data_IF_003458372354
#
_entry.id   IF_003458372354
#
_cell.length_a   1.000
_cell.length_b   1.000
_cell.length_c   1.000
_cell.angle_alpha   90.00
_cell.angle_beta   90.00
_cell.angle_gamma   90.00
#
_symmetry.space_group_name_H-M   'P 1'
#
loop_
_entity.id
_entity.type
_entity.pdbx_description
1 polymer ?
#
# COMPACT_ATOMS: atom_id res chain seq x y z
N UNK A 1 13.40 7.73 -47.88
CA UNK A 1 13.82 7.40 -46.51
C UNK A 1 13.16 8.54 -45.90
N UNK A 2 11.87 8.59 -45.28
CA UNK A 2 10.93 9.37 -44.51
C UNK A 2 11.83 10.42 -43.64
N UNK A 3 11.76 11.37 -44.00
CA UNK A 3 12.23 12.81 -43.52
C UNK A 3 11.54 13.19 -42.21
N UNK A 4 10.96 12.09 -41.27
CA UNK A 4 9.75 13.04 -40.10
C UNK A 4 10.64 12.85 -38.86
N UNK A 5 11.38 13.84 -38.79
CA UNK A 5 12.03 14.64 -37.65
C UNK A 5 10.91 15.65 -36.84
N UNK A 6 10.49 15.13 -35.70
CA UNK A 6 11.53 14.36 -34.63
C UNK A 6 11.06 12.41 -35.18
N UNK A 7 11.95 11.64 -34.72
CA UNK A 7 11.78 10.61 -34.54
C UNK A 7 10.85 9.86 -33.21
N UNK A 8 9.95 8.72 -33.72
CA UNK A 8 9.27 7.81 -32.72
C UNK A 8 9.13 6.67 -32.28
N UNK A 9 9.58 6.20 -31.38
CA UNK A 9 9.34 4.67 -31.68
C UNK A 9 8.31 4.09 -29.93
N UNK A 10 8.04 3.16 -30.18
CA UNK A 10 7.17 2.22 -29.15
C UNK A 10 7.55 1.01 -28.62
N UNK A 11 7.94 0.71 -27.58
CA UNK A 11 8.50 -0.72 -27.23
C UNK A 11 7.65 -1.02 -26.03
N UNK A 12 7.77 -2.61 -25.95
CA UNK A 12 7.32 -3.33 -24.52
C UNK A 12 7.94 -3.71 -23.82
N UNK A 13 8.60 -3.86 -22.63
CA UNK A 13 9.75 -4.30 -21.81
C UNK A 13 8.80 -5.13 -20.93
N UNK A 14 8.48 -6.81 -20.42
CA UNK A 14 7.61 -6.70 -19.88
C UNK A 14 5.85 -5.87 -19.39
N UNK A 15 5.73 -5.15 -18.28
CA UNK A 15 4.66 -4.76 -18.03
C UNK A 15 4.55 -3.15 -18.34
N UNK A 16 6.20 -2.71 -18.72
CA UNK A 16 6.29 -1.39 -19.27
C UNK A 16 6.37 -0.92 -20.51
N UNK A 17 5.32 -0.19 -20.45
CA UNK A 17 5.42 0.30 -22.42
C UNK A 17 6.23 1.18 -22.30
N UNK A 18 7.12 1.34 -23.46
CA UNK A 18 7.56 2.86 -23.47
C UNK A 18 7.89 3.49 -24.75
N UNK A 19 7.21 5.20 -24.58
CA UNK A 19 7.20 5.63 -26.13
C UNK A 19 8.82 6.32 -25.80
N UNK A 20 9.35 6.12 -27.21
CA UNK A 20 10.24 7.37 -27.04
C UNK A 20 10.20 8.85 -27.74
N UNK A 21 10.70 9.45 -27.57
CA UNK A 21 11.26 10.66 -29.08
C UNK A 21 12.30 10.72 -29.02
N UNK A 22 13.01 10.65 -30.12
CA UNK A 22 14.43 11.39 -30.19
C UNK A 22 14.73 13.06 -31.24
N UNK A 23 14.82 14.00 -30.44
CA UNK A 23 15.46 14.87 -31.21
C UNK A 23 16.43 15.39 -30.71
N UNK A 24 17.09 15.84 -32.46
CA UNK A 24 18.30 15.34 -32.40
C UNK A 24 19.28 14.34 -31.92
N UNK A 25 20.08 15.29 -30.44
CA UNK A 25 20.82 14.40 -29.80
C UNK A 25 19.87 14.18 -28.21
N UNK A 26 18.81 14.74 -28.28
CA UNK A 26 18.11 14.38 -26.97
C UNK A 26 17.07 13.09 -27.16
N UNK A 27 17.01 12.47 -26.59
CA UNK A 27 16.13 11.25 -26.34
C UNK A 27 14.95 11.33 -25.30
N UNK A 28 13.96 11.44 -25.15
CA UNK A 28 12.97 11.66 -23.67
C UNK A 28 12.54 10.09 -24.19
N UNK A 29 12.24 9.59 -22.97
CA UNK A 29 11.69 8.32 -22.99
C UNK A 29 10.33 8.45 -22.25
N UNK A 30 9.05 8.29 -22.07
CA UNK A 30 7.94 8.09 -21.24
C UNK A 30 7.66 6.73 -21.10
N UNK A 31 7.44 6.09 -19.80
CA UNK A 31 7.81 5.08 -19.98
C UNK A 31 5.91 5.04 -18.97
N UNK A 32 5.37 3.71 -19.16
CA UNK A 32 3.90 3.43 -18.60
C UNK A 32 4.40 2.28 -18.30
N UNK A 33 3.82 2.09 -16.64
CA UNK A 33 3.88 0.47 -16.32
C UNK A 33 2.74 -0.08 -15.72
N UNK A 34 2.40 -0.99 -16.50
CA UNK A 34 0.83 -1.84 -16.16
C UNK A 34 0.75 -2.23 -14.97
N UNK A 35 1.48 -2.97 -14.65
CA UNK A 35 1.52 -3.43 -13.36
C UNK A 35 0.94 -2.44 -12.32
N UNK A 36 1.35 -1.05 -12.37
CA UNK A 36 0.71 -0.17 -11.02
C UNK A 36 -0.09 0.63 -11.81
N UNK A 37 -0.41 0.90 -13.10
CA UNK A 37 -1.60 1.68 -13.83
C UNK A 37 -2.95 1.12 -13.80
N UNK A 38 -3.14 1.89 -12.41
CA UNK A 38 -4.97 1.49 -12.02
C UNK A 38 -6.48 1.65 -13.68
N UNK A 39 -5.92 2.15 -14.50
CA UNK A 39 -6.95 2.53 -15.38
C UNK A 39 -7.43 3.85 -15.12
N UNK A 40 -7.38 4.77 -14.29
CA UNK A 40 -7.99 5.96 -13.47
C UNK A 40 -8.25 6.81 -14.67
N UNK A 41 -7.64 6.90 -15.45
CA UNK A 41 -7.81 7.75 -16.93
C UNK A 41 -7.30 9.10 -16.64
N UNK A 42 -6.92 9.97 -15.94
CA UNK A 42 -6.44 11.35 -14.53
C UNK A 42 -5.40 11.51 -16.06
N UNK A 43 -4.50 11.01 -16.20
CA UNK A 43 -3.52 11.17 -17.41
C UNK A 43 -4.25 11.90 -18.91
N UNK A 44 -4.83 11.33 -18.96
CA UNK A 44 -5.59 10.95 -20.58
C UNK A 44 -6.94 12.91 -19.97
N UNK A 45 -7.15 12.93 -18.82
CA UNK A 45 -7.83 14.33 -18.60
C UNK A 45 -6.89 15.21 -18.56
N UNK A 46 -5.78 15.08 -18.14
CA UNK A 46 -4.53 16.34 -17.55
C UNK A 46 -3.86 16.64 -19.07
N UNK A 47 -3.78 15.53 -19.95
CA UNK A 47 -3.02 15.77 -21.02
C UNK A 47 -3.33 17.27 -21.76
N UNK A 48 -2.21 18.15 -22.05
CA UNK A 48 -2.54 19.22 -22.66
C UNK A 48 -2.63 18.83 -24.45
N UNK A 49 -1.98 18.01 -24.85
CA UNK A 49 -1.76 17.64 -26.08
C UNK A 49 -2.81 16.30 -26.64
N UNK A 50 -3.89 16.05 -26.05
CA UNK A 50 -4.95 14.97 -25.82
C UNK A 50 -4.28 13.81 -26.18
N UNK A 51 -2.83 13.62 -25.85
CA UNK A 51 -1.80 12.51 -26.54
C UNK A 51 -2.55 10.88 -25.98
N UNK A 52 -3.16 11.21 -24.79
CA UNK A 52 -3.16 9.78 -24.30
C UNK A 52 -5.11 9.76 -24.16
N UNK A 53 -5.48 8.19 -24.55
CA UNK A 53 -7.04 7.33 -24.44
C UNK A 53 -6.58 6.17 -23.38
N UNK A 54 -8.01 6.48 -23.14
CA UNK A 54 -8.14 5.11 -21.84
C UNK A 54 -8.87 4.12 -22.25
N UNK A 55 -7.92 3.15 -22.31
CA UNK A 55 -8.38 1.54 -23.16
C UNK A 55 -9.42 1.03 -22.14
N UNK A 56 -9.94 -0.05 -22.28
CA UNK A 56 -11.14 -1.28 -21.75
C UNK A 56 -10.54 -1.64 -20.37
N UNK A 57 -10.51 -1.01 -19.40
CA UNK A 57 -9.76 -0.90 -18.07
C UNK A 57 -10.33 -2.37 -17.29
N UNK A 58 -11.62 -2.46 -17.38
CA UNK A 58 -12.45 -3.88 -16.75
C UNK A 58 -11.58 -4.77 -17.67
N UNK A 59 -11.59 -4.79 -18.88
CA UNK A 59 -11.33 -6.19 -19.74
C UNK A 59 -9.81 -6.35 -19.47
N UNK A 60 -8.91 -5.50 -19.29
CA UNK A 60 -7.59 -5.23 -19.24
C UNK A 60 -7.45 -6.02 -17.77
N UNK A 61 -7.55 -5.43 -16.82
CA UNK A 61 -7.61 -5.82 -15.25
C UNK A 61 -8.45 -7.33 -15.01
N UNK A 62 -8.87 -7.52 -15.86
CA UNK A 62 -9.67 -9.16 -15.51
C UNK A 62 -8.86 -10.42 -16.68
N UNK A 63 -7.88 -10.02 -17.67
CA UNK A 63 -7.62 -10.59 -18.32
C UNK A 63 -8.37 -10.85 -19.74
N UNK A 64 -9.04 -10.47 -19.51
CA UNK A 64 -10.75 -10.25 -20.78
C UNK A 64 -9.94 -9.85 -22.41
N UNK A 65 -8.26 -9.22 -22.42
CA UNK A 65 -8.58 -8.59 -23.57
C UNK A 65 -7.08 -8.98 -24.19
N UNK A 66 -6.49 -9.19 -25.29
CA UNK A 66 -4.87 -9.14 -25.39
C UNK A 66 -3.96 -8.20 -25.33
N UNK A 67 -5.37 -6.66 -24.70
CA UNK A 67 -4.49 -5.16 -24.90
C UNK A 67 -3.71 -5.50 -23.45
N UNK A 68 -2.43 -5.09 -22.96
CA UNK A 68 -1.71 -5.26 -22.31
C UNK A 68 -1.40 -4.14 -21.21
N UNK A 69 -2.27 -3.08 -22.24
CA UNK A 69 -2.20 -1.31 -21.50
C UNK A 69 -3.61 -0.81 -20.95
N UNK A 70 -3.76 -0.57 -20.19
CA UNK A 70 -5.60 0.27 -19.64
C UNK A 70 -5.18 1.67 -19.92
N UNK A 71 -4.38 2.25 -20.46
CA UNK A 71 -4.44 3.77 -20.97
C UNK A 71 -3.11 3.54 -22.46
N UNK A 72 -3.12 4.13 -23.78
CA UNK A 72 -2.68 4.69 -24.70
C UNK A 72 -1.90 5.67 -25.08
N UNK A 73 -0.52 5.34 -25.44
CA UNK A 73 -0.59 7.29 -25.26
C UNK A 73 0.25 7.11 -27.00
N UNK A 74 -0.06 8.39 -27.79
CA UNK A 74 0.23 8.65 -28.88
C UNK A 74 1.41 9.39 -28.90
N UNK A 75 2.63 8.12 -29.01
CA UNK A 75 3.84 9.00 -28.86
C UNK A 75 4.53 10.04 -30.13
N UNK A 76 3.39 10.39 -30.97
CA UNK A 76 3.64 11.31 -32.06
C UNK A 76 3.06 12.42 -31.31
N UNK A 77 1.56 12.47 -31.26
CA UNK A 77 1.06 13.84 -30.35
C UNK A 77 1.30 13.90 -29.48
N UNK A 78 2.33 13.50 -28.48
CA UNK A 78 3.31 13.46 -27.02
C UNK A 78 4.39 14.62 -26.75
N UNK A 79 3.91 15.63 -26.33
CA UNK A 79 4.89 16.75 -26.22
C UNK A 79 6.36 16.37 -25.00
N UNK A 80 5.94 14.88 -24.54
CA UNK A 80 6.81 14.96 -23.51
C UNK A 80 7.35 15.65 -22.55
N UNK A 81 5.97 16.42 -21.89
CA UNK A 81 6.04 17.48 -20.97
C UNK A 81 6.06 16.83 -19.51
N UNK A 82 5.75 15.96 -19.23
CA UNK A 82 5.77 15.28 -17.63
C UNK A 82 4.25 15.43 -17.16
N UNK A 83 3.29 15.92 -17.75
CA UNK A 83 2.28 16.50 -16.63
C UNK A 83 0.84 15.35 -16.48
N UNK A 84 0.95 14.51 -17.07
CA UNK A 84 0.17 12.77 -16.74
C UNK A 84 1.21 12.14 -15.62
N UNK A 85 3.05 12.20 -15.22
CA UNK A 85 3.65 12.24 -14.66
C UNK A 85 3.17 12.73 -13.19
N UNK A 86 3.44 14.05 -12.80
CA UNK A 86 3.22 14.14 -11.67
C UNK A 86 1.47 14.72 -11.66
N UNK A 87 0.43 14.35 -12.33
CA UNK A 87 -0.51 14.00 -11.86
C UNK A 87 -1.33 12.30 -11.97
N UNK A 88 -0.28 11.51 -11.90
CA UNK A 88 -0.57 10.16 -11.39
C UNK A 88 -0.79 10.32 -10.10
N UNK A 89 -1.58 9.78 -9.74
CA UNK A 89 -1.74 9.33 -8.27
C UNK A 89 -1.50 8.19 -7.49
N UNK A 90 -0.62 7.41 -8.50
CA UNK A 90 -0.10 5.80 -8.38
C UNK A 90 1.64 5.63 -8.85
N UNK A 91 1.94 6.63 -8.88
CA UNK A 91 3.29 6.61 -10.02
C UNK A 91 3.43 5.78 -10.96
N UNK A 92 2.62 5.57 -11.73
CA UNK A 92 2.72 4.78 -12.66
C UNK A 92 3.13 5.43 -14.15
N UNK A 93 3.63 6.35 -14.15
CA UNK A 93 4.29 6.89 -15.25
C UNK A 93 5.57 7.67 -14.86
N UNK A 94 6.68 7.49 -15.22
CA UNK A 94 8.25 8.12 -15.66
C UNK A 94 8.35 8.86 -16.97
N UNK A 95 9.22 9.85 -16.58
CA UNK A 95 9.77 10.61 -17.75
C UNK A 95 11.23 10.28 -17.84
N UNK A 96 11.89 9.95 -18.76
CA UNK A 96 13.34 10.02 -18.63
C UNK A 96 13.66 10.71 -19.72
N UNK A 97 14.31 11.53 -19.33
CA UNK A 97 15.28 12.88 -20.31
C UNK A 97 16.80 12.30 -20.09
N UNK A 98 17.44 11.69 -21.60
CA UNK A 98 18.56 11.52 -21.99
C UNK A 98 19.21 10.30 -20.54
N UNK A 99 18.29 9.77 -20.23
CA UNK A 99 18.47 8.33 -19.03
C UNK A 99 18.34 8.83 -18.11
N UNK A 100 18.27 10.11 -17.58
CA UNK A 100 18.07 10.16 -16.16
C UNK A 100 16.38 10.60 -16.15
N UNK A 101 16.13 10.81 -15.06
CA UNK A 101 14.41 10.82 -14.49
C UNK A 101 14.42 12.30 -14.34
N UNK A 102 13.75 13.30 -15.31
CA UNK A 102 13.87 14.59 -15.21
C UNK A 102 12.26 15.06 -15.56
N UNK A 103 11.58 15.75 -15.33
CA UNK A 103 10.11 16.46 -15.52
C UNK A 103 10.61 17.79 -15.94
N UNK A 104 10.82 18.35 -17.32
CA UNK A 104 10.63 19.64 -17.54
C UNK A 104 9.92 20.61 -17.36
N UNK A 105 8.41 20.41 -16.79
CA UNK A 105 7.52 21.82 -16.91
C UNK A 105 7.98 21.62 -15.15
N UNK A 106 8.47 20.72 -14.48
CA UNK A 106 8.91 21.23 -13.11
C UNK A 106 10.06 21.95 -12.75
N UNK A 107 10.97 21.94 -13.49
CA UNK A 107 12.42 22.81 -13.65
C UNK A 107 11.76 24.18 -14.37
N UNK A 108 11.25 24.19 -15.28
CA UNK A 108 11.59 25.56 -16.24
C UNK A 108 10.27 26.07 -16.10
N UNK A 109 8.97 25.85 -15.51
CA UNK A 109 8.34 26.60 -15.48
C UNK A 109 7.03 26.26 -14.26
N UNK A 110 7.32 25.53 -12.88
CA UNK A 110 6.56 25.39 -11.86
C UNK A 110 5.31 24.58 -11.80
N UNK A 111 5.34 23.67 -12.22
CA UNK A 111 3.78 23.50 -12.07
C UNK A 111 3.60 22.71 -10.49
N UNK A 112 2.82 22.44 -10.11
CA UNK A 112 1.93 22.25 -8.82
C UNK A 112 1.59 20.82 -8.93
N UNK A 113 2.46 20.37 -7.93
CA UNK A 113 2.36 18.52 -7.47
C UNK A 113 0.97 18.64 -6.27
N UNK A 114 0.97 17.45 -6.32
CA UNK A 114 0.18 16.93 -5.45
C UNK A 114 0.17 17.32 -3.55
N UNK A 115 -0.45 18.00 -2.69
CA UNK A 115 -0.23 17.98 -1.47
C UNK A 115 -0.85 16.80 -0.69
N UNK A 116 -0.03 15.61 -0.34
CA UNK A 116 -1.12 14.52 0.14
C UNK A 116 -0.91 14.29 1.47
N UNK A 117 -0.09 15.20 2.09
CA UNK A 117 -0.41 15.67 3.69
C UNK A 117 -0.75 14.70 4.60
N UNK A 118 -0.01 13.26 4.25
CA UNK A 118 -0.12 12.17 5.11
C UNK A 118 1.35 12.22 6.06
N UNK A 119 0.81 11.71 7.52
CA UNK A 119 2.21 11.36 8.56
C UNK A 119 1.54 10.69 10.06
N UNK A 120 2.59 10.03 10.09
CA UNK A 120 2.64 9.17 11.50
C UNK A 120 3.22 9.80 12.30
N UNK A 121 2.23 10.28 13.51
CA UNK A 121 3.05 10.56 14.62
C UNK A 121 3.53 9.75 15.83
N UNK A 122 4.83 9.55 15.74
CA UNK A 122 5.59 8.32 15.88
C UNK A 122 5.78 8.52 17.61
N UNK A 123 5.36 9.35 18.27
CA UNK A 123 5.03 9.37 19.95
C UNK A 123 3.80 8.58 20.05
N UNK A 124 2.83 8.60 19.27
CA UNK A 124 1.35 8.24 19.34
C UNK A 124 1.47 6.67 18.85
N UNK A 125 2.44 6.36 17.52
CA UNK A 125 2.55 5.26 17.20
C UNK A 125 2.86 3.84 17.85
N UNK A 126 1.86 3.46 17.99
CA UNK A 126 2.28 2.27 19.23
C UNK A 126 2.96 1.11 18.48
N UNK A 127 3.30 0.67 16.81
CA UNK A 127 4.25 -0.15 15.99
C UNK A 127 3.24 -1.38 15.64
N UNK A 128 1.77 -1.44 16.09
CA UNK A 128 1.01 -2.62 15.97
C UNK A 128 1.22 -2.31 14.01
N UNK A 129 0.41 -4.24 13.73
CA UNK A 129 0.50 -4.51 12.27
C UNK A 129 -1.08 -3.96 11.32
N UNK A 130 -1.85 -3.09 11.99
CA UNK A 130 -3.11 -2.61 11.34
C UNK A 130 -2.79 -1.95 10.18
N UNK A 131 -2.15 -0.97 10.80
CA UNK A 131 -2.18 -0.11 9.24
C UNK A 131 -1.37 -0.71 7.87
N UNK A 132 -0.74 -1.86 7.70
CA UNK A 132 -0.27 -2.73 6.97
C UNK A 132 -0.85 -3.36 6.15
N UNK A 133 -1.55 -3.93 7.32
CA UNK A 133 -2.95 -5.01 7.19
C UNK A 133 -3.73 -4.77 6.31
N UNK A 134 -4.05 -3.56 6.34
CA UNK A 134 -5.43 -2.54 5.97
C UNK A 134 -4.77 -1.66 4.42
N UNK A 135 -3.52 -1.24 4.38
CA UNK A 135 -3.08 -0.93 2.87
C UNK A 135 -3.30 -1.48 1.97
N UNK A 136 -4.38 -0.99 0.95
CA UNK A 136 -4.35 -1.74 -0.18
C UNK A 136 -3.24 -1.35 -1.12
N UNK A 137 -2.22 -0.72 -0.78
CA UNK A 137 -1.42 -0.62 -1.91
C UNK A 137 -0.15 -0.62 -1.40
N UNK A 138 0.15 -1.58 -0.09
CA UNK A 138 1.63 -1.91 0.43
C UNK A 138 2.16 -0.53 0.66
N UNK A 139 1.82 0.59 0.79
CA UNK A 139 2.28 1.85 0.85
C UNK A 139 2.76 2.12 2.40
N UNK A 140 2.94 0.94 2.80
CA UNK A 140 3.50 1.01 4.88
C UNK A 140 5.06 0.45 5.01
N UNK A 141 5.49 1.41 5.47
CA UNK A 141 6.68 0.93 5.52
C UNK A 141 7.31 0.21 6.79
N UNK A 142 7.50 -0.84 7.37
CA UNK A 142 7.43 -1.33 8.66
C UNK A 142 8.61 -1.79 8.97
N UNK A 143 9.78 -0.61 9.57
CA UNK A 143 10.94 -1.02 9.98
C UNK A 143 11.19 -1.57 11.70
N UNK A 144 9.81 -2.40 11.64
CA UNK A 144 9.64 -3.16 13.28
C UNK A 144 10.27 -4.34 13.43
N UNK A 145 10.89 -4.70 14.04
CA UNK A 145 11.82 -6.07 13.76
C UNK A 145 11.03 -7.11 14.15
N UNK A 146 10.85 -8.36 13.24
CA UNK A 146 10.80 -9.68 13.68
C UNK A 146 11.71 -10.09 15.17
N UNK A 147 10.87 -11.32 15.60
CA UNK A 147 10.95 -12.14 16.94
C UNK A 147 11.43 -13.15 16.21
N UNK A 148 11.82 -14.09 17.45
CA UNK A 148 12.27 -15.54 17.32
C UNK A 148 11.10 -16.29 17.14
N UNK A 149 10.89 -17.20 16.26
CA UNK A 149 10.10 -17.86 15.54
C UNK A 149 9.38 -17.86 14.62
N UNK A 150 9.45 -16.51 13.85
CA UNK A 150 9.02 -15.70 12.43
C UNK A 150 10.14 -15.53 11.73
N UNK A 151 11.38 -15.83 11.82
CA UNK A 151 12.46 -15.63 11.05
C UNK A 151 13.32 -16.48 11.92
N UNK A 152 14.90 -16.06 10.82
CA UNK A 152 16.12 -17.22 11.55
C UNK A 152 17.21 -15.39 12.26
N UNK A 153 16.73 -14.58 12.26
CA UNK A 153 17.31 -13.20 12.40
C UNK A 153 17.08 -12.54 13.56
N UNK A 154 15.63 -12.99 13.83
CA UNK A 154 14.84 -12.29 14.71
C UNK A 154 15.38 -11.99 15.78
N UNK A 155 15.01 -10.93 16.47
CA UNK A 155 15.00 -10.60 17.89
C UNK A 155 14.75 -11.72 18.80
N UNK A 156 15.72 -12.07 19.98
CA UNK A 156 15.24 -12.75 21.25
C UNK A 156 14.05 -12.24 21.73
N UNK A 157 12.69 -13.17 22.18
CA UNK A 157 11.78 -12.72 22.48
C UNK A 157 12.16 -11.56 23.77
N UNK A 158 13.23 -11.91 24.76
CA UNK A 158 13.79 -10.96 26.04
C UNK A 158 14.59 -9.95 25.41
N UNK A 159 14.60 -9.63 23.62
CA UNK A 159 15.37 -8.29 23.26
C UNK A 159 14.51 -7.52 23.03
N UNK A 160 12.94 -7.93 22.81
CA UNK A 160 11.95 -7.18 22.54
C UNK A 160 11.92 -5.81 23.32
N UNK A 161 12.39 -6.25 24.68
CA UNK A 161 11.51 -5.36 25.80
C UNK A 161 13.38 -5.18 26.71
N UNK A 162 13.73 -4.44 27.06
CA UNK A 162 15.15 -4.04 28.00
C UNK A 162 14.60 -5.13 29.27
N UNK A 163 14.82 -6.24 29.37
CA UNK A 163 14.94 -6.83 30.31
C UNK A 163 16.27 -7.11 31.58
N UNK A 164 16.04 -6.54 32.73
CA UNK A 164 16.78 -7.23 33.61
C UNK A 164 16.63 -8.47 34.70
N UNK A 165 17.23 -9.51 34.32
CA UNK A 165 16.56 -10.83 35.11
C UNK A 165 17.97 -11.15 35.96
N UNK A 166 17.48 -11.03 37.37
CA UNK A 166 18.22 -11.97 38.16
C UNK A 166 17.67 -13.37 38.92
N UNK A 167 18.87 -14.10 38.27
CA UNK A 167 18.50 -15.07 38.86
C UNK A 167 19.57 -16.36 40.08
N UNK A 168 18.52 -16.84 41.15
CA UNK A 168 19.21 -17.08 42.18
C UNK A 168 18.86 -18.49 42.61
N UNK A 169 20.07 -19.09 42.81
CA UNK A 169 19.90 -21.03 43.32
C UNK A 169 20.33 -20.56 45.15
N UNK A 170 19.11 -21.35 45.77
CA UNK A 170 19.78 -21.41 47.03
C UNK A 170 20.37 -23.06 47.09
N UNK A 171 21.47 -22.55 47.13
CA UNK A 171 22.41 -23.79 47.66
C UNK A 171 21.87 -24.89 48.70
N UNK A 172 21.67 -24.50 49.22
CA UNK A 172 20.71 -25.49 50.90
C UNK A 172 19.63 -26.05 50.14
N UNK A 173 18.95 -25.38 49.59
CA UNK A 173 17.79 -26.02 48.90
C UNK A 173 17.72 -27.25 48.02
N UNK A 174 19.08 -27.12 46.55
CA UNK A 174 18.88 -27.28 45.45
C UNK A 174 19.19 -28.99 45.75
N UNK A 175 18.57 -29.62 45.45
CA UNK A 175 19.18 -31.34 45.48
C UNK A 175 20.07 -31.36 44.19
N UNK A 176 20.39 -30.59 43.70
CA UNK A 176 21.05 -30.91 42.08
C UNK A 176 20.54 -31.57 41.21
N UNK A 177 19.23 -31.64 41.10
CA UNK A 177 18.27 -33.02 40.42
C UNK A 177 18.12 -32.73 38.63
N UNK A 178 18.68 -31.83 38.30
CA UNK A 178 18.76 -31.67 36.70
C UNK A 178 17.88 -31.03 36.18
N UNK A 179 16.28 -31.06 36.64
CA UNK A 179 15.26 -30.60 36.19
C UNK A 179 14.99 -29.48 35.68
N UNK A 180 15.72 -28.41 36.35
CA UNK A 180 15.67 -26.69 35.61
C UNK A 180 16.43 -27.07 34.00
N UNK A 181 17.66 -27.52 33.96
CA UNK A 181 18.71 -27.63 32.68
C UNK A 181 18.10 -28.68 31.95
N UNK A 182 17.00 -29.63 31.76
CA UNK A 182 16.17 -29.90 31.04
C UNK A 182 15.50 -29.44 30.37
N UNK A 183 15.22 -28.20 31.30
CA UNK A 183 13.87 -27.04 30.70
C UNK A 183 14.42 -25.58 30.16
N UNK A 184 14.92 -25.69 30.29
CA UNK A 184 15.84 -24.58 30.12
C UNK A 184 17.49 -24.75 29.85
N UNK A 185 17.30 -23.88 28.04
CA UNK A 185 18.77 -23.89 27.72
C UNK A 185 19.70 -22.57 28.62
N UNK A 186 19.10 -21.88 28.99
CA UNK A 186 19.87 -21.07 29.79
C UNK A 186 20.37 -21.60 31.13
N UNK A 187 20.14 -22.64 31.62
CA UNK A 187 20.33 -23.45 32.59
C UNK A 187 21.41 -24.89 31.92
N UNK A 188 22.37 -24.59 33.09
CA UNK A 188 23.49 -25.83 33.13
C UNK A 188 23.41 -26.72 33.96
N UNK A 189 22.64 -27.88 34.69
CA UNK A 189 23.22 -28.24 36.39
C UNK A 189 24.60 -29.16 35.37
N UNK A 190 25.84 -28.99 36.09
CA UNK A 190 27.17 -29.51 36.38
C UNK A 190 27.19 -30.83 37.40
N UNK A 191 27.37 -32.06 36.64
CA UNK A 191 27.45 -33.07 38.33
C UNK A 191 28.87 -33.26 38.26
N UNK A 192 29.43 -33.41 39.04
CA UNK A 192 30.59 -33.67 39.35
C UNK A 192 30.64 -35.72 38.91
N UNK A 193 31.85 -35.91 39.05
CA UNK A 193 31.53 -37.69 38.55
C UNK A 193 31.25 -38.17 40.62
N UNK A 194 30.74 -39.06 39.48
CA UNK A 194 29.83 -40.21 40.56
C UNK A 194 30.92 -41.08 41.18
N UNK A 195 31.30 -41.19 42.54
CA UNK A 195 32.47 -42.25 42.74
C UNK A 195 31.49 -42.88 44.21
N UNK A 196 32.42 -44.02 44.36
CA UNK A 196 31.69 -44.85 45.45
C UNK A 196 32.49 -44.34 46.85
N UNK A 197 33.13 -43.24 46.20
CA UNK A 197 34.23 -42.06 47.87
C UNK A 197 33.09 -41.27 48.33
N UNK A 198 32.54 -40.33 47.35
CA UNK A 198 31.84 -39.27 47.50
C UNK A 198 30.13 -39.75 47.75
N UNK A 199 29.71 -41.05 47.34
CA UNK A 199 28.33 -41.39 48.02
C UNK A 199 27.29 -39.88 47.67
N UNK A 200 27.35 -39.58 47.13
CA UNK A 200 26.33 -38.23 47.21
C UNK A 200 26.34 -37.42 45.91
N UNK A 201 25.25 -36.27 45.42
CA UNK A 201 25.23 -35.93 44.11
C UNK A 201 26.01 -34.54 44.59
N UNK A 202 27.00 -34.00 43.82
CA UNK A 202 27.56 -32.65 43.71
C UNK A 202 27.39 -31.88 42.45
N UNK A 203 27.67 -31.21 42.46
CA UNK A 203 27.43 -30.11 41.19
C UNK A 203 27.24 -28.96 41.26
N UNK A 204 27.15 -28.03 40.49
CA UNK A 204 26.74 -26.74 40.54
C UNK A 204 25.91 -26.07 39.07
N UNK A 205 24.81 -25.34 39.48
CA UNK A 205 24.06 -24.85 38.52
C UNK A 205 24.68 -23.71 37.91
N UNK A 206 24.36 -23.42 36.42
CA UNK A 206 25.53 -22.78 35.58
C UNK A 206 24.37 -21.91 35.23
N UNK A 207 24.10 -20.55 35.18
CA UNK A 207 22.80 -19.67 34.43
C UNK A 207 23.69 -18.67 33.26
N UNK A 208 23.40 -19.26 32.02
CA UNK A 208 23.84 -18.25 30.78
C UNK A 208 22.45 -17.01 31.11
N UNK A 209 22.55 -15.66 31.25
CA UNK A 209 22.01 -14.75 31.30
C UNK A 209 21.17 -14.42 29.59
N UNK A 210 22.41 -14.65 28.06
CA UNK A 210 22.20 -14.43 27.37
C UNK A 210 21.06 -15.59 26.65
N UNK A 211 20.49 -16.40 27.52
CA UNK A 211 19.50 -17.61 26.95
C UNK A 211 18.24 -17.47 28.06
N UNK A 212 18.49 -16.35 28.64
CA UNK A 212 17.30 -16.59 29.62
C UNK A 212 16.14 -15.41 29.52
N UNK A 213 15.21 -15.90 29.56
CA UNK A 213 13.98 -14.48 29.31
C UNK A 213 13.28 -14.68 30.46
N UNK A 214 13.48 -15.02 31.45
CA UNK A 214 13.22 -14.39 32.91
C UNK A 214 11.58 -14.53 33.08
N UNK A 215 11.31 -16.26 32.54
CA UNK A 215 10.36 -17.09 32.25
C UNK A 215 9.46 -17.84 33.53
N UNK A 216 10.34 -17.74 34.16
CA UNK A 216 10.25 -17.92 35.37
C UNK A 216 9.46 -20.11 35.48
N UNK A 217 9.45 -20.88 34.66
CA UNK A 217 9.09 -21.79 34.60
C UNK A 217 9.85 -22.78 35.52
N UNK A 218 11.38 -22.10 35.43
CA UNK A 218 12.38 -23.52 36.59
C UNK A 218 12.49 -22.82 37.67
N UNK A 219 11.77 -22.09 38.25
CA UNK A 219 11.72 -21.80 39.55
C UNK A 219 10.06 -22.80 40.28
N UNK A 220 8.98 -22.37 39.06
CA UNK A 220 7.98 -22.96 39.38
C UNK A 220 8.13 -24.69 39.25
N UNK A 221 8.91 -24.96 38.33
CA UNK A 221 9.39 -26.59 37.79
C UNK A 221 10.06 -27.37 39.40
N UNK A 222 11.06 -26.38 40.24
CA UNK A 222 11.41 -26.39 40.67
C UNK A 222 11.15 -27.22 42.16
N UNK A 223 11.34 -28.25 42.56
CA UNK A 223 10.55 -29.52 43.27
C UNK A 223 10.90 -28.99 45.35
N UNK A 224 12.23 -28.02 45.13
CA UNK A 224 12.80 -28.01 46.64
C UNK A 224 12.63 -25.97 46.76
N UNK A 225 11.99 -25.66 45.52
CA UNK A 225 11.75 -23.96 45.50
C UNK A 225 13.28 -23.46 45.52
N UNK A 226 13.95 -24.06 45.30
CA UNK A 226 15.52 -23.70 45.27
C UNK A 226 15.93 -22.76 44.46
N UNK A 227 14.69 -21.84 43.20
CA UNK A 227 15.13 -21.22 42.11
C UNK A 227 14.27 -20.22 42.71
N UNK A 228 15.28 -18.94 42.68
CA UNK A 228 14.29 -17.42 42.59
C UNK A 228 14.41 -16.21 41.11
N UNK A 229 13.72 -16.75 40.18
CA UNK A 229 13.98 -15.96 39.58
C UNK A 229 12.84 -14.56 39.22
N UNK A 230 13.44 -12.92 39.03
CA UNK A 230 13.19 -12.26 39.42
C UNK A 230 13.43 -11.25 37.73
N UNK A 231 12.56 -10.72 36.99
CA UNK A 231 12.33 -9.75 35.80
C UNK A 231 11.50 -8.92 35.90
N UNK A 232 12.43 -7.42 35.85
CA UNK A 232 12.31 -6.46 35.47
C UNK A 232 12.46 -5.50 34.57
N UNK A 233 11.75 -4.67 34.13
CA UNK A 233 11.74 -3.80 32.87
C UNK A 233 12.72 -3.22 32.90
N UNK A 234 13.51 -2.20 32.27
CA UNK A 234 14.51 -1.38 32.79
C UNK A 234 15.06 -0.24 31.33
N UNK A 235 14.15 -0.44 30.24
CA UNK A 235 14.46 0.27 28.99
C UNK A 235 13.17 0.43 28.58
N UNK A 236 13.24 0.88 27.11
CA UNK A 236 11.84 1.44 26.48
C UNK A 236 12.14 0.30 25.59
N UNK A 237 11.02 0.07 25.10
CA UNK A 237 10.62 -0.87 23.40
C UNK A 237 11.38 -0.48 22.43
N UNK A 238 11.89 -1.20 22.51
CA UNK A 238 12.92 -1.12 20.62
C UNK A 238 12.19 -1.69 19.51
N UNK A 239 10.99 -1.04 19.26
CA UNK A 239 10.08 -1.71 18.19
C UNK A 239 10.22 -1.29 17.00
N UNK A 240 11.15 0.41 16.72
CA UNK A 240 11.71 0.80 15.55
C UNK A 240 10.67 1.28 15.27
N UNK A 241 10.76 1.93 14.26
CA UNK A 241 9.57 3.07 13.20
C UNK A 241 8.71 2.26 12.21
N UNK A 242 7.56 3.00 12.18
CA UNK A 242 6.33 2.79 10.91
C UNK A 242 6.42 4.18 9.81
N UNK A 243 6.46 4.32 8.70
CA UNK A 243 6.56 5.42 7.76
C UNK A 243 5.75 4.62 6.56
N UNK A 244 5.19 6.12 5.73
CA UNK A 244 4.05 5.77 4.73
C UNK A 244 5.11 6.02 3.74
N UNK A 245 5.11 5.38 2.56
CA UNK A 245 5.84 5.60 1.12
C UNK A 245 4.97 6.32 0.43
N UNK A 246 5.37 8.14 0.56
CA UNK A 246 4.54 8.50 -0.76
C UNK A 246 3.88 8.46 -1.60
N UNK A 247 4.87 7.90 -2.40
CA UNK A 247 4.86 7.44 -3.87
C UNK A 247 4.03 6.28 -4.02
N UNK A 248 3.87 5.45 -3.02
CA UNK A 248 2.66 4.31 -3.61
C UNK A 248 1.33 4.76 -2.72
N UNK A 249 1.73 5.60 -1.63
CA UNK A 249 0.50 6.02 -1.30
C UNK A 249 -1.00 6.81 -2.05
N UNK A 250 -1.83 6.17 -1.95
CA UNK A 250 -2.85 6.92 -2.86
C UNK A 250 -3.90 7.63 -1.80
N UNK A 251 -3.92 7.93 -0.56
CA UNK A 251 -4.37 8.80 0.61
C UNK A 251 -6.02 8.25 0.62
N UNK A 252 -6.04 6.63 0.56
CA UNK A 252 -7.31 6.23 0.70
C UNK A 252 -7.66 6.32 1.99
N UNK A 253 -7.03 6.42 3.14
CA UNK A 253 -7.09 6.50 5.19
C UNK A 253 -7.53 5.21 5.60
N UNK A 254 -7.20 4.24 4.99
CA UNK A 254 -7.80 2.96 5.44
C UNK A 254 -6.89 2.88 6.60
N UNK A 255 -5.36 3.25 6.52
CA UNK A 255 -4.73 3.21 7.96
C UNK A 255 -4.72 4.50 8.84
N UNK A 256 -5.38 5.63 8.41
CA UNK A 256 -5.89 7.00 9.39
C UNK A 256 -6.83 6.50 10.24
N UNK A 257 -8.12 5.39 9.61
CA UNK A 257 -9.71 5.06 10.15
C UNK A 257 -8.82 3.68 10.81
N UNK A 258 -8.79 3.23 10.70
CA UNK A 258 -8.44 2.04 11.91
C UNK A 258 -6.80 2.29 12.45
N UNK A 259 -6.36 3.33 12.87
CA UNK A 259 -5.35 3.45 13.78
C UNK A 259 -6.01 3.32 15.29
N UNK A 260 -6.03 2.68 16.10
CA UNK A 260 -6.10 2.79 17.13
C UNK A 260 -6.05 3.77 17.90
N UNK A 261 -4.37 4.36 17.84
CA UNK A 261 -4.34 5.76 18.60
C UNK A 261 -4.48 6.98 18.04
N UNK A 262 -5.06 7.07 16.98
CA UNK A 262 -4.98 8.12 16.05
C UNK A 262 -3.77 8.99 15.49
N UNK A 263 -2.52 8.14 15.31
CA UNK A 263 -0.92 8.60 14.99
C UNK A 263 -1.24 8.73 13.95
N UNK A 264 -1.97 8.54 12.64
CA UNK A 264 -1.90 8.56 10.68
C UNK A 264 -2.79 9.75 10.77
N UNK A 265 -1.92 10.42 10.06
CA UNK A 265 -2.98 11.54 9.49
C UNK A 265 -2.73 11.73 7.65
N UNK A 266 -4.04 11.16 7.02
CA UNK A 266 -3.97 11.23 5.64
C UNK A 266 -4.48 12.24 4.82
N UNK A 267 -4.45 13.17 4.36
CA UNK A 267 -5.44 14.08 3.23
C UNK A 267 -5.60 13.65 1.90
N UNK A 268 -7.02 13.44 1.80
CA UNK A 268 -7.43 12.99 0.37
C UNK A 268 -6.67 14.08 -0.38
N UNK A 269 -6.23 13.76 -1.89
CA UNK A 269 -5.83 14.86 -2.88
C UNK A 269 -6.90 14.84 -3.57
N UNK A 270 -8.30 14.59 -3.32
CA UNK A 270 -9.52 14.91 -4.19
C UNK A 270 -10.24 15.12 -3.21
N UNK A 271 -11.07 15.91 -3.49
CA UNK A 271 -12.80 16.13 -2.66
C UNK A 271 -13.71 16.59 -3.75
N UNK A 272 -14.74 15.64 -3.35
CA UNK A 272 -15.84 15.68 -4.50
C UNK A 272 -17.05 14.40 -3.98
N UNK A 273 -17.83 14.48 -5.12
CA UNK A 273 -18.71 13.53 -5.11
C UNK A 273 -18.65 12.10 -5.46
N UNK A 274 -19.21 10.90 -5.30
CA UNK A 274 -19.44 9.79 -6.41
C UNK A 274 -20.41 9.25 -5.95
N UNK A 275 -21.66 8.51 -6.59
CA UNK A 275 -22.86 8.16 -6.88
C UNK A 275 -22.93 6.86 -7.48
N UNK A 276 -23.42 5.93 -6.80
CA UNK A 276 -23.74 4.37 -7.60
C UNK A 276 -25.21 4.59 -7.49
N UNK A 277 -26.06 4.29 -8.77
CA UNK A 277 -26.96 4.14 -9.17
C UNK A 277 -27.34 2.71 -9.34
N UNK A 278 -27.53 1.72 -7.99
CA UNK A 278 -27.48 0.49 -8.09
C UNK A 278 -28.60 -0.27 -8.69
N UNK A 279 -29.66 0.50 -9.04
CA UNK A 279 -30.92 0.37 -9.65
C UNK A 279 -30.63 0.17 -10.92
N UNK A 280 -29.46 0.56 -11.83
CA UNK A 280 -28.98 0.44 -13.24
C UNK A 280 -27.86 -0.80 -13.20
N UNK A 281 -27.19 -1.22 -11.97
CA UNK A 281 -26.74 -2.42 -12.09
C UNK A 281 -27.40 -3.34 -12.19
N UNK A 282 -26.64 -4.12 -13.53
CA UNK A 282 -27.21 -5.53 -13.25
C UNK A 282 -26.81 -6.61 -12.39
N UNK A 283 -25.87 -6.55 -11.36
CA UNK A 283 -25.19 -7.02 -10.32
C UNK A 283 -24.40 -7.92 -11.36
N UNK A 284 -23.50 -8.81 -10.31
CA UNK A 284 -22.71 -10.26 -11.05
C UNK A 284 -21.32 -9.65 -11.18
N UNK A 285 -21.14 -9.07 -12.25
CA UNK A 285 -20.04 -8.88 -12.44
C UNK A 285 -18.67 -8.35 -11.87
N UNK A 286 -18.35 -7.79 -10.61
CA UNK A 286 -17.73 -7.15 -9.60
C UNK A 286 -16.26 -6.41 -10.46
N UNK A 287 -16.48 -5.78 -11.47
CA UNK A 287 -15.58 -5.25 -12.22
C UNK A 287 -14.62 -3.95 -11.57
N UNK A 288 -15.88 -3.57 -11.49
CA UNK A 288 -15.48 -1.79 -10.12
C UNK A 288 -14.80 -2.08 -8.72
N UNK A 289 -15.20 -3.15 -8.16
CA UNK A 289 -14.50 -3.42 -6.95
C UNK A 289 -13.58 -4.21 -7.20
N UNK A 290 -13.02 -5.00 -8.12
CA UNK A 290 -11.92 -5.59 -8.44
C UNK A 290 -10.69 -4.70 -9.49
N UNK A 291 -11.14 -3.28 -9.45
CA UNK A 291 -10.41 -2.12 -10.46
C UNK A 291 -10.06 -0.69 -9.14
N UNK A 292 -10.27 -1.09 -8.12
CA UNK A 292 -10.42 -0.10 -7.11
C UNK A 292 -9.30 -0.61 -6.39
N UNK A 293 -8.39 0.61 -6.39
CA UNK A 293 -7.15 1.09 -5.86
C UNK A 293 -6.75 1.13 -4.47
N UNK A 294 -7.89 1.29 -4.09
CA UNK A 294 -8.35 2.10 -2.76
C UNK A 294 -9.19 0.87 -2.15
N UNK A 295 -9.78 -0.30 -2.24
CA UNK A 295 -10.94 -0.90 -1.86
C UNK A 295 -11.97 -0.36 -1.21
N UNK A 296 -12.46 0.78 -2.03
CA UNK A 296 -13.38 1.52 -1.44
C UNK A 296 -14.89 1.05 -1.68
N UNK A 297 -14.78 -0.02 -2.86
CA UNK A 297 -16.12 -0.42 -3.39
C UNK A 297 -16.47 -1.73 -2.98
N UNK A 298 -17.89 -2.28 -2.42
CA UNK A 298 -18.00 -3.38 -2.15
C UNK A 298 -19.54 -3.98 -2.57
N UNK A 299 -19.68 -4.85 -2.71
CA UNK A 299 -20.71 -5.81 -3.04
C UNK A 299 -21.76 -6.44 -1.43
N UNK A 300 -23.06 -5.33 -1.32
CA UNK A 300 -23.32 -5.81 -0.40
C UNK A 300 -23.74 -7.09 0.42
N UNK A 301 -23.61 -8.10 1.41
CA UNK A 301 -23.92 -8.89 1.92
C UNK A 301 -25.36 -9.03 2.27
N UNK A 302 -26.07 -10.27 1.19
CA UNK A 302 -27.52 -10.23 1.12
C UNK A 302 -28.31 -10.37 2.66
N UNK A 303 -29.43 -9.69 2.88
CA UNK A 303 -30.07 -9.88 4.18
C UNK A 303 -30.61 -11.83 3.78
N UNK A 304 -30.88 -12.29 5.27
CA UNK A 304 -31.30 -13.58 5.31
C UNK A 304 -32.96 -13.46 4.50
N UNK A 305 -33.61 -14.02 3.95
CA UNK A 305 -35.12 -13.45 3.21
C UNK A 305 -36.01 -13.12 3.98
N UNK A 306 -35.97 -14.00 5.50
CA UNK A 306 -36.63 -13.01 6.52
C UNK A 306 -36.65 -11.77 6.67
N UNK A 307 -35.72 -11.25 6.82
CA UNK A 307 -35.09 -9.56 7.10
C UNK A 307 -34.93 -8.74 6.29
N UNK A 308 -35.73 -9.16 4.66
CA UNK A 308 -35.79 -8.85 3.46
C UNK A 308 -36.94 -6.89 3.63
N UNK A 309 -37.60 -8.01 3.91
CA UNK A 309 -39.29 -7.13 4.52
C UNK A 309 -39.16 -6.38 3.12
N UNK A 310 -39.30 -7.08 2.25
CA UNK A 310 -39.64 -6.61 0.49
C UNK A 310 -38.95 -5.22 -0.13
N UNK A 311 -37.40 -5.33 0.84
CA UNK A 311 -36.76 -3.91 0.49
C UNK A 311 -35.63 -4.74 -0.57
N UNK A 312 -35.35 -3.73 -1.93
CA UNK A 312 -34.63 -4.21 -2.63
C UNK A 312 -33.60 -4.09 -2.22
N UNK A 313 -32.19 -5.33 -1.95
CA UNK A 313 -30.42 -4.00 -1.40
C UNK A 313 -29.99 -3.86 -2.52
N UNK A 314 -28.99 -2.79 -1.95
CA UNK A 314 -27.60 -2.05 -3.85
C UNK A 314 -27.43 -3.56 -3.49
N UNK A 315 -26.55 -3.41 -5.16
CA UNK A 315 -26.09 -4.39 -5.99
C UNK A 315 -24.92 -4.09 -5.56
N UNK A 316 -24.40 -2.85 -5.35
CA UNK A 316 -23.37 -2.21 -5.25
C UNK A 316 -23.35 -1.33 -4.10
N UNK A 317 -22.08 -0.94 -3.44
CA UNK A 317 -21.83 0.26 -2.87
C UNK A 317 -20.26 0.72 -2.74
N UNK A 318 -20.29 2.45 -2.75
CA UNK A 318 -19.01 2.73 -1.99
C UNK A 318 -19.11 3.33 -0.53
N UNK A 319 -17.87 2.98 0.04
CA UNK A 319 -17.54 3.88 1.40
C UNK A 319 -16.68 5.15 0.47
N UNK A 320 -17.33 6.06 0.59
CA UNK A 320 -16.52 7.93 0.53
C UNK A 320 -15.50 8.23 1.43
N UNK A 321 -15.63 7.11 2.67
CA UNK A 321 -14.15 7.80 3.08
C UNK A 321 -13.25 7.27 2.97
N UNK A 322 -12.96 6.29 1.91
CA UNK A 322 -12.00 5.34 1.53
C UNK A 322 -11.73 5.76 0.00
N UNK A 323 -12.95 5.97 -0.80
CA UNK A 323 -12.66 6.53 -2.13
C UNK A 323 -11.92 7.91 -2.27
N UNK A 324 -10.97 7.65 -3.44
CA UNK A 324 -10.10 8.52 -3.44
C UNK A 324 -10.60 9.51 -5.09
N UNK A 325 -11.86 9.49 -4.98
CA UNK A 325 -11.86 9.77 -6.87
C UNK A 325 -11.74 10.00 -8.13
N UNK A 326 -10.51 8.74 -8.08
CA UNK A 326 -9.66 8.16 -8.91
C UNK A 326 -10.64 8.37 -10.17
N UNK A 327 -11.38 7.73 -10.37
CA UNK A 327 -12.55 7.13 -11.78
C UNK A 327 -12.42 6.13 -12.20
N UNK A 328 -10.77 5.40 -11.74
CA UNK A 328 -11.28 4.06 -12.16
C UNK A 328 -12.33 2.64 -12.24
N UNK A 329 -13.23 3.34 -11.52
CA UNK A 329 -14.77 2.11 -11.34
C UNK A 329 -15.65 2.90 -12.56
N UNK A 330 -15.53 3.86 -12.93
CA UNK A 330 -16.26 4.78 -13.87
C UNK A 330 -15.39 4.12 -15.21
N UNK A 331 -14.41 4.54 -15.56
CA UNK A 331 -13.86 3.68 -17.09
C UNK A 331 -14.15 2.31 -16.99
N UNK A 332 -14.16 1.40 -15.69
CA UNK A 332 -14.13 0.14 -15.99
C UNK A 332 -15.90 -0.84 -15.88
N UNK A 333 -16.39 0.44 -15.68
CA UNK A 333 -18.10 0.03 -15.75
C UNK A 333 -19.02 0.06 -17.03
N UNK A 334 -18.62 -1.58 -17.36
CA UNK A 334 -19.28 -1.58 -18.73
C UNK A 334 -21.13 -1.01 -19.26
N UNK A 335 -21.28 -0.53 -17.91
CA UNK A 335 -23.57 0.15 -17.79
C UNK A 335 -23.25 1.68 -17.82
N UNK A 336 -24.18 2.01 -18.39
CA UNK A 336 -24.53 3.15 -18.64
C UNK A 336 -25.20 3.22 -17.42
N UNK A 337 -24.75 4.94 -17.06
CA UNK A 337 -24.92 5.80 -16.18
C UNK A 337 -25.22 5.57 -14.72
N UNK A 338 -24.65 4.12 -13.94
CA UNK A 338 -24.25 3.44 -12.92
C UNK A 338 -23.43 4.20 -11.87
N UNK A 339 -22.42 4.53 -12.59
CA UNK A 339 -21.27 5.49 -11.45
C UNK A 339 -21.13 6.86 -12.35
N UNK A 340 -21.57 7.78 -11.01
CA UNK A 340 -21.61 9.40 -11.27
C UNK A 340 -20.34 9.91 -10.41
N UNK A 341 -19.16 10.39 -11.23
CA UNK A 341 -18.64 10.96 -10.50
C UNK A 341 -17.82 12.66 -10.79
N UNK A 342 -18.13 13.57 -9.68
CA UNK A 342 -17.50 14.39 -9.89
C UNK A 342 -16.49 15.35 -9.07
N UNK A 343 -15.30 15.38 -9.18
CA UNK A 343 -13.93 16.55 -8.67
C UNK A 343 -14.36 17.99 -8.34
N UNK A 344 -14.31 18.39 -6.67
CA UNK A 344 -14.81 20.01 -6.45
C UNK A 344 -13.50 20.19 -6.46
N UNK A 345 -12.53 19.54 -5.59
CA UNK A 345 -11.48 20.32 -5.32
C UNK A 345 -10.10 19.19 -5.44
N UNK A 346 -8.56 19.80 -5.44
CA UNK A 346 -7.78 19.23 -6.20
C UNK A 346 -6.42 19.47 -4.98
N UNK A 347 -6.15 18.71 -4.01
CA UNK A 347 -4.62 19.15 -2.88
C UNK A 347 -3.30 19.18 -3.78
N UNK A 348 -3.05 20.98 -4.15
CA UNK A 348 -1.89 21.17 -4.48
C UNK A 348 -0.91 21.52 -3.96
N UNK A 349 0.51 21.52 -3.97
CA UNK A 349 1.65 22.60 -3.39
C UNK A 349 2.43 22.82 -4.47
N UNK A 350 2.71 24.76 -4.74
CA UNK A 350 3.48 24.98 -6.30
C UNK A 350 2.14 26.11 -6.66
N UNK A 351 2.65 26.60 -7.48
CA UNK A 351 2.27 27.27 -8.64
C UNK A 351 1.29 26.81 -9.36
N UNK A 352 -0.12 27.94 -9.24
CA UNK A 352 -1.09 27.28 -10.29
C UNK A 352 -1.35 28.28 -11.53
N UNK A 353 -0.16 27.47 -12.56
CA UNK A 353 0.14 28.09 -13.76
C UNK A 353 -1.39 28.08 -14.86
N UNK A 354 -1.29 29.60 -15.69
CA UNK A 354 -2.50 29.03 -16.66
C UNK A 354 -2.62 27.99 -17.14
N UNK A 355 -1.84 27.03 -17.55
CA UNK A 355 -2.01 25.29 -18.23
C UNK A 355 -2.41 24.81 -17.05
N UNK A 356 -2.17 24.81 -15.20
CA UNK A 356 -2.93 24.10 -14.62
C UNK A 356 -4.14 24.45 -14.29
N UNK A 357 -4.79 25.95 -14.77
CA UNK A 357 -5.79 26.43 -14.37
C UNK A 357 -7.00 25.23 -15.73
N UNK A 358 -6.53 25.24 -16.45
CA UNK A 358 -7.18 24.75 -17.80
C UNK A 358 -7.35 23.17 -17.35
N UNK A 359 -5.99 22.97 -16.60
CA UNK A 359 -6.27 21.05 -16.49
C UNK A 359 -7.48 20.96 -15.56
N UNK A 360 -7.17 22.00 -14.33
CA UNK A 360 -7.87 21.41 -13.21
C UNK A 360 -10.11 22.01 -13.50
N UNK A 361 -9.94 22.50 -14.67
CA UNK A 361 -11.10 22.55 -15.23
C UNK A 361 -11.83 21.47 -15.85
N UNK A 362 -10.72 20.95 -16.91
CA UNK A 362 -11.10 19.55 -17.14
C UNK A 362 -11.11 18.35 -16.36
N UNK A 363 -10.56 18.53 -15.39
CA UNK A 363 -10.45 17.15 -14.45
C UNK A 363 -11.83 17.81 -13.36
N UNK A 364 -12.26 18.78 -13.21
CA UNK A 364 -13.36 18.67 -12.40
C UNK A 364 -14.62 18.47 -13.25
N UNK A 365 -14.57 18.27 -15.05
CA UNK A 365 -15.69 18.11 -15.56
C UNK A 365 -16.41 16.74 -14.97
N UNK A 366 -18.02 16.83 -14.68
CA UNK A 366 -18.47 15.17 -14.10
C UNK A 366 -18.39 14.63 -15.12
N UNK A 367 -18.37 13.10 -14.90
CA UNK A 367 -18.55 11.98 -15.43
C UNK A 367 -19.43 11.14 -15.12
N UNK A 368 -19.94 9.63 -16.04
CA UNK A 368 -20.39 8.93 -16.01
C UNK A 368 -20.05 7.62 -16.52
N UNK A 369 -20.41 6.96 -15.96
CA UNK A 369 -20.02 5.47 -16.86
C UNK A 369 -20.51 4.98 -18.00
N UNK A 370 -19.46 4.80 -19.05
CA UNK A 370 -20.06 4.74 -20.52
C UNK A 370 -20.44 5.72 -21.34
N UNK A 371 -19.85 6.08 -22.27
CA UNK A 371 -20.59 6.30 -23.60
C UNK A 371 -19.77 5.49 -24.94
N UNK A 372 -20.35 4.94 -25.93
CA UNK A 372 -20.14 4.24 -27.21
C UNK A 372 -18.36 3.61 -27.45
N UNK A 373 -17.91 2.21 -27.87
CA UNK A 373 -17.08 2.00 -28.42
C UNK A 373 -17.27 2.79 -29.81
N UNK A 374 -16.08 3.52 -29.79
CA UNK A 374 -16.04 4.10 -31.20
C UNK A 374 -15.93 3.06 -32.60
N UNK A 375 -15.85 3.27 -33.48
CA UNK A 375 -15.78 2.54 -34.73
C UNK A 375 -14.44 2.39 -35.07
N UNK A 376 -14.00 3.80 -34.88
CA UNK A 376 -12.47 3.84 -35.27
C UNK A 376 -11.33 3.09 -34.38
N UNK A 377 -11.65 2.35 -33.27
CA UNK A 377 -10.65 2.04 -32.31
C UNK A 377 -11.12 0.94 -31.48
N UNK A 378 -11.26 -0.62 -32.17
CA UNK A 378 -11.79 -1.52 -31.57
C UNK A 378 -11.34 -1.57 -30.31
N UNK A 379 -11.64 -1.32 -28.76
CA UNK A 379 -11.12 -1.73 -28.12
C UNK A 379 -11.21 -0.51 -27.29
N UNK A 380 -11.45 0.76 -27.18
CA UNK A 380 -11.05 1.89 -26.53
C UNK A 380 -12.64 2.29 -25.39
N UNK A 381 -12.71 2.97 -24.58
CA UNK A 381 -13.55 2.85 -23.86
C UNK A 381 -13.70 4.70 -23.35
N UNK A 382 -14.67 5.63 -23.91
CA UNK A 382 -14.94 6.90 -23.51
C UNK A 382 -15.83 7.02 -22.59
N UNK A 383 -15.94 7.85 -21.53
CA UNK A 383 -16.50 8.37 -20.33
C UNK A 383 -17.18 9.72 -21.26
N UNK A 384 -18.75 9.72 -20.77
CA UNK A 384 -19.56 11.18 -21.45
C UNK A 384 -19.05 11.77 -20.35
N UNK A 385 -19.08 13.05 -20.85
CA UNK A 385 -19.08 14.07 -20.20
C UNK A 385 -20.33 14.95 -19.91
N UNK A 386 -20.85 14.73 -18.42
CA UNK A 386 -22.04 15.70 -18.31
C UNK A 386 -21.98 17.13 -18.37
N UNK A 387 -22.97 18.14 -19.33
CA UNK A 387 -22.73 19.14 -19.54
C UNK A 387 -23.96 19.70 -18.36
N UNK A 388 -23.25 20.65 -17.91
CA UNK A 388 -23.58 21.84 -16.80
C UNK A 388 -25.07 22.03 -17.24
#
# INVERSE_FOLDING_TARGET
MSTLFPKYSKTTDGSKVIMEQRLLQQVNNLILDNDICTGCGICSEVCPEEAISVGAVGGVRRGLVDDAASIHVDETKCSYCGVCVIMCPFSALALKVDGEERLPILEKEGFPTYDKGTAIDQDKCVRCNICDDVCPRDAIDRDVPLFEGEDKEGLAKGQAVELKIEFKVDDEKCTKCGICGNLCEAINVLHKPFSPEIGKVEGEVIWDEAYCDGCNVCAEACPSEAIKVTRTVVGQKKLGNVNIIDEDCCTCRWCAINCPTEAITVNKIFEGEITFHAEKCPGGCSTCVDVCPANAIYLPTPKPAKDMKGQIEAKIAVNKDFCILCGACVNACPGEDIIYLRRDSVKIKGKETDLFKKIKEKLFTPRTSKVKEQPSLAGSVELKAVSQ
#
